data_IF_017528476530
#
_entry.id   IF_017528476530
#
_cell.length_a   1.000
_cell.length_b   1.000
_cell.length_c   1.000
_cell.angle_alpha   90.00
_cell.angle_beta   90.00
_cell.angle_gamma   90.00
#
_symmetry.space_group_name_H-M   'P 1'
#
loop_
_entity.id
_entity.type
_entity.pdbx_description
1 polymer ?
#
# COMPACT_ATOMS: atom_id res chain seq x y z
N UNK A 1 16.23 -2.43 98.78
CA UNK A 1 16.34 -1.09 97.73
C UNK A 1 17.08 -2.30 96.98
N UNK A 2 15.71 -2.84 96.10
CA UNK A 2 16.19 -3.54 94.80
C UNK A 2 16.41 -2.78 93.24
N UNK A 3 17.26 -2.73 92.48
CA UNK A 3 17.28 -2.25 91.63
C UNK A 3 17.35 -2.84 90.36
N UNK A 4 16.27 -3.52 89.62
CA UNK A 4 16.36 -3.95 88.49
C UNK A 4 16.52 -3.50 86.94
N UNK A 5 17.59 -3.28 86.67
CA UNK A 5 17.23 -2.43 85.55
C UNK A 5 18.02 -3.47 84.38
N UNK A 6 17.21 -3.32 82.83
CA UNK A 6 17.70 -3.46 81.76
C UNK A 6 17.67 -4.71 81.23
N UNK A 7 16.53 -5.56 81.09
CA UNK A 7 16.28 -6.52 79.89
C UNK A 7 15.49 -6.34 78.69
N UNK A 8 14.96 -5.07 78.31
CA UNK A 8 13.60 -5.08 77.48
C UNK A 8 14.31 -4.77 76.01
N UNK A 9 15.34 -4.37 75.72
CA UNK A 9 15.89 -4.44 74.21
C UNK A 9 16.00 -5.02 73.32
N UNK A 10 16.76 -6.48 74.35
CA UNK A 10 17.06 -7.52 73.25
C UNK A 10 16.12 -8.08 73.15
N UNK A 11 15.05 -8.73 74.34
CA UNK A 11 13.70 -9.00 73.60
C UNK A 11 12.63 -8.70 72.41
N UNK A 12 12.57 -7.21 72.44
CA UNK A 12 11.87 -6.76 71.56
C UNK A 12 12.85 -6.97 69.94
N UNK A 13 14.09 -7.24 69.69
CA UNK A 13 14.74 -7.78 68.36
C UNK A 13 14.29 -8.99 67.98
N UNK A 14 14.28 -9.84 69.37
CA UNK A 14 14.15 -11.26 69.17
C UNK A 14 12.65 -11.52 68.42
N UNK A 15 11.65 -11.06 69.34
CA UNK A 15 9.73 -11.17 68.34
C UNK A 15 10.14 -10.64 67.01
N UNK A 16 10.67 -9.20 66.55
CA UNK A 16 10.53 -8.98 65.43
C UNK A 16 11.39 -9.78 64.72
N UNK A 17 12.51 -10.14 64.67
CA UNK A 17 13.21 -11.68 64.09
C UNK A 17 12.35 -12.57 63.82
N UNK A 18 11.81 -13.19 65.14
CA UNK A 18 10.89 -14.82 64.94
C UNK A 18 9.70 -14.35 63.67
N UNK A 19 8.81 -12.88 64.22
CA UNK A 19 7.88 -12.51 63.09
C UNK A 19 8.84 -12.59 61.84
N UNK A 20 9.49 -11.80 61.33
CA UNK A 20 10.19 -11.70 60.15
C UNK A 20 10.11 -13.33 59.55
N UNK A 21 10.95 -14.75 60.11
CA UNK A 21 11.48 -15.65 59.97
C UNK A 21 10.08 -16.06 59.68
N UNK A 22 9.12 -16.11 60.44
CA UNK A 22 7.76 -17.03 60.42
C UNK A 22 7.06 -16.33 58.97
N UNK A 23 7.16 -14.79 58.95
CA UNK A 23 6.37 -14.43 57.35
C UNK A 23 7.37 -14.84 55.83
N UNK A 24 8.62 -15.09 56.51
CA UNK A 24 9.55 -15.40 55.04
C UNK A 24 9.23 -16.91 54.67
N UNK A 25 8.79 -17.85 55.87
CA UNK A 25 9.31 -18.92 55.50
C UNK A 25 7.37 -19.28 54.64
N UNK A 26 6.57 -18.45 55.50
CA UNK A 26 5.04 -18.51 54.93
C UNK A 26 5.05 -18.05 53.31
N UNK A 27 5.72 -17.00 53.03
CA UNK A 27 5.84 -16.35 51.91
C UNK A 27 6.72 -17.63 51.05
N UNK A 28 8.10 -18.10 50.89
CA UNK A 28 8.85 -19.13 50.47
C UNK A 28 7.98 -20.61 50.15
N UNK A 29 6.90 -20.97 51.11
CA UNK A 29 6.25 -22.01 50.86
C UNK A 29 4.90 -21.84 50.11
N UNK A 30 4.29 -20.48 49.81
CA UNK A 30 3.18 -19.53 49.13
C UNK A 30 2.00 -20.29 50.05
N UNK A 31 2.32 -20.11 51.20
CA UNK A 31 0.95 -20.83 51.93
C UNK A 31 0.22 -19.58 52.40
N UNK A 32 -0.05 -18.20 51.89
CA UNK A 32 -0.87 -17.19 52.11
C UNK A 32 -2.28 -17.32 51.60
N UNK A 33 -2.60 -17.71 51.32
CA UNK A 33 -3.97 -18.18 50.66
C UNK A 33 -4.25 -19.16 51.41
N UNK A 34 -3.99 -19.47 52.86
CA UNK A 34 -4.79 -20.44 54.13
C UNK A 34 -4.99 -19.44 55.16
N UNK A 35 -4.76 -18.64 55.31
CA UNK A 35 -5.11 -17.24 57.03
C UNK A 35 -6.42 -17.30 56.59
N UNK A 36 -7.36 -17.92 57.76
CA UNK A 36 -8.19 -17.99 58.15
C UNK A 36 -8.21 -17.03 59.08
N UNK A 37 -8.46 -15.64 58.31
CA UNK A 37 -8.96 -14.33 59.12
C UNK A 37 -9.51 -13.05 58.88
N UNK A 38 -10.50 -13.44 58.00
CA UNK A 38 -11.24 -12.66 57.78
C UNK A 38 -11.79 -11.03 58.54
N UNK A 39 -10.69 -10.42 57.89
CA UNK A 39 -11.15 -8.61 58.29
C UNK A 39 -11.45 -7.51 57.31
N UNK A 40 -12.70 -7.71 56.98
CA UNK A 40 -13.38 -7.28 55.74
C UNK A 40 -12.89 -5.80 55.99
N UNK A 41 -11.99 -5.26 55.23
CA UNK A 41 -11.87 -3.90 54.73
C UNK A 41 -12.71 -3.72 53.34
N UNK A 42 -13.80 -2.74 53.99
CA UNK A 42 -14.21 -2.02 53.02
C UNK A 42 -14.26 -1.78 51.51
N UNK A 43 -14.53 -2.02 50.23
CA UNK A 43 -14.68 -1.51 49.46
C UNK A 43 -15.17 -0.06 49.24
N UNK A 44 -14.40 0.56 48.92
CA UNK A 44 -14.65 2.48 48.54
C UNK A 44 -14.36 2.25 47.11
N UNK A 45 -15.90 1.93 46.46
CA UNK A 45 -15.82 2.42 44.68
C UNK A 45 -16.16 3.98 44.66
N UNK A 46 -15.15 4.45 43.75
CA UNK A 46 -14.65 5.53 42.81
C UNK A 46 -15.23 6.01 41.91
N UNK A 47 -15.94 5.88 41.40
CA UNK A 47 -17.14 6.65 39.95
C UNK A 47 -16.60 7.68 39.78
N UNK A 48 -15.60 8.20 38.61
CA UNK A 48 -15.51 9.26 38.05
C UNK A 48 -15.86 8.46 36.29
N UNK A 49 -16.92 9.38 35.95
CA UNK A 49 -17.24 9.12 34.44
C UNK A 49 -16.70 10.43 33.93
N UNK A 50 -16.05 10.43 32.82
CA UNK A 50 -15.85 11.55 31.70
C UNK A 50 -16.46 11.09 30.62
N UNK A 51 -17.26 11.42 29.69
CA UNK A 51 -17.57 11.03 28.67
C UNK A 51 -17.50 12.33 28.03
N UNK A 52 -16.61 12.19 26.99
CA UNK A 52 -16.55 13.60 25.72
C UNK A 52 -16.28 12.83 24.45
N UNK A 53 -17.53 13.00 23.66
CA UNK A 53 -17.67 13.07 22.44
C UNK A 53 -16.69 14.47 21.83
N UNK A 54 -16.10 14.27 20.33
CA UNK A 54 -17.16 15.11 19.54
C UNK A 54 -16.56 14.67 18.41
N UNK A 55 -16.89 14.46 17.15
CA UNK A 55 -16.70 15.05 15.76
C UNK A 55 -15.74 14.26 14.68
N UNK A 56 -15.77 13.90 14.10
CA UNK A 56 -15.08 13.70 12.66
C UNK A 56 -15.23 14.38 11.89
N UNK A 57 -14.30 14.74 11.20
CA UNK A 57 -14.31 15.75 10.03
C UNK A 57 -12.96 15.14 8.87
N UNK A 58 -13.57 14.30 7.97
CA UNK A 58 -13.10 14.30 7.10
C UNK A 58 -12.66 15.47 6.06
N UNK A 59 -11.20 15.36 5.55
CA UNK A 59 -10.92 16.21 4.42
C UNK A 59 -9.77 15.73 3.97
N UNK A 60 -9.63 15.15 2.75
CA UNK A 60 -8.77 15.00 1.80
C UNK A 60 -7.38 16.07 1.59
N UNK A 61 -6.47 15.63 1.56
CA UNK A 61 -5.28 16.60 1.43
C UNK A 61 -4.58 15.75 0.27
N UNK A 62 -4.27 16.10 -0.47
CA UNK A 62 -3.40 16.43 -1.66
C UNK A 62 -1.94 16.45 -1.63
N UNK A 63 -1.47 15.53 -1.78
CA UNK A 63 0.53 16.09 -1.12
C UNK A 63 1.31 16.57 -2.22
N UNK A 64 1.70 17.47 -1.64
CA UNK A 64 2.27 18.69 -2.87
C UNK A 64 3.67 18.94 -1.53
N UNK A 65 4.61 17.76 -1.32
CA UNK A 65 5.98 17.77 -1.08
C UNK A 65 6.37 18.85 -1.01
N UNK A 66 6.73 19.74 0.24
CA UNK A 66 7.93 20.46 0.73
C UNK A 66 7.84 20.95 1.68
N UNK A 67 8.11 20.35 2.85
CA UNK A 67 8.36 21.34 4.15
C UNK A 67 8.07 21.76 5.06
N UNK A 68 7.69 21.25 6.54
CA UNK A 68 8.74 22.13 7.66
C UNK A 68 8.26 21.33 8.66
N UNK A 69 9.24 21.42 9.68
CA UNK A 69 9.32 20.55 11.09
C UNK A 69 8.17 21.35 12.22
N UNK A 70 7.47 20.95 12.50
CA UNK A 70 6.53 21.01 13.21
C UNK A 70 6.58 20.24 14.38
N UNK A 71 7.06 20.61 15.50
CA UNK A 71 7.20 19.45 16.52
C UNK A 71 5.72 18.70 17.21
N UNK A 72 5.73 17.20 16.76
CA UNK A 72 4.77 16.52 16.85
C UNK A 72 4.81 16.36 18.49
N UNK A 73 3.75 15.70 18.96
CA UNK A 73 3.59 15.75 20.29
C UNK A 73 4.34 14.47 20.41
N UNK A 74 5.23 14.22 21.60
CA UNK A 74 6.09 13.11 21.70
C UNK A 74 5.41 11.70 21.81
N UNK A 75 4.99 11.73 20.69
CA UNK A 75 4.46 9.81 20.04
C UNK A 75 5.83 9.01 21.13
N UNK A 76 5.38 8.16 22.07
CA UNK A 76 6.03 7.09 22.85
C UNK A 76 6.51 6.11 21.79
N UNK A 77 7.73 6.06 21.26
CA UNK A 77 8.35 5.05 20.26
C UNK A 77 8.37 4.10 20.17
N UNK A 78 7.60 3.17 19.36
CA UNK A 78 7.10 2.23 18.83
C UNK A 78 8.29 1.36 19.20
N UNK A 79 9.67 1.48 19.20
CA UNK A 79 10.95 0.69 19.18
C UNK A 79 11.15 0.84 20.72
N UNK A 80 10.60 0.84 21.42
CA UNK A 80 10.93 1.00 23.20
C UNK A 80 11.38 -0.13 23.27
N UNK A 81 12.37 -0.70 24.41
CA UNK A 81 12.81 -1.42 24.44
C UNK A 81 12.26 -2.15 26.28
N UNK A 82 12.18 -3.44 25.54
CA UNK A 82 12.16 -3.70 27.81
C UNK A 82 12.36 -4.95 27.76
N UNK A 83 12.52 -5.07 29.17
CA UNK A 83 12.89 -6.36 29.60
C UNK A 83 11.69 -7.56 29.92
N UNK A 84 11.79 -8.85 30.12
CA UNK A 84 10.71 -9.78 29.63
C UNK A 84 10.35 -10.29 31.49
N UNK A 85 11.47 -10.29 31.87
CA UNK A 85 11.51 -11.20 33.39
C UNK A 85 10.86 -10.32 33.80
N UNK A 86 9.68 -11.20 34.73
CA UNK A 86 9.23 -10.63 36.04
C UNK A 86 9.48 -9.60 36.88
N UNK A 87 9.15 -9.14 37.75
CA UNK A 87 9.84 -7.84 38.73
C UNK A 87 9.97 -9.08 39.61
N UNK A 88 10.58 -9.13 40.73
CA UNK A 88 10.62 -9.77 41.95
C UNK A 88 9.93 -9.69 42.84
N UNK A 89 9.46 -10.20 43.53
CA UNK A 89 8.76 -10.37 44.70
C UNK A 89 9.29 -9.12 45.82
N UNK A 90 8.85 -8.13 46.25
CA UNK A 90 9.23 -7.05 47.33
C UNK A 90 9.99 -7.76 48.42
N UNK A 91 11.01 -7.59 48.79
CA UNK A 91 11.87 -8.48 49.07
C UNK A 91 11.17 -8.35 51.08
N UNK A 92 11.08 -9.68 51.66
CA UNK A 92 10.43 -9.98 53.01
C UNK A 92 11.37 -9.29 53.87
N UNK A 93 10.67 -8.97 55.04
CA UNK A 93 11.45 -8.46 56.51
C UNK A 93 13.05 -9.30 56.88
N UNK A 94 12.84 -10.89 56.74
CA UNK A 94 13.95 -11.36 57.29
C UNK A 94 14.57 -11.38 56.03
N UNK A 95 14.78 -10.73 54.59
CA UNK A 95 16.09 -10.28 53.61
C UNK A 95 16.21 -9.27 54.19
N UNK A 96 15.82 -8.22 54.61
CA UNK A 96 16.03 -7.02 54.88
C UNK A 96 16.92 -6.61 56.72
N UNK A 97 16.45 -8.09 57.18
CA UNK A 97 17.28 -8.11 58.19
C UNK A 97 18.41 -8.92 58.38
N UNK A 98 18.89 -9.08 57.09
CA UNK A 98 20.20 -10.29 56.36
C UNK A 98 20.18 -11.40 56.73
N UNK A 99 18.60 -11.94 57.63
CA UNK A 99 18.68 -13.34 57.58
C UNK A 99 18.61 -14.54 56.74
N UNK A 100 18.07 -14.20 55.91
CA UNK A 100 18.39 -14.98 54.35
C UNK A 100 19.04 -13.93 53.00
N UNK A 101 19.58 -14.35 52.34
CA UNK A 101 20.00 -13.92 51.24
C UNK A 101 19.47 -13.55 50.74
N UNK A 102 19.19 -11.74 49.96
CA UNK A 102 18.14 -11.51 49.18
C UNK A 102 17.95 -11.80 48.02
N UNK A 103 17.06 -12.37 46.90
CA UNK A 103 17.84 -13.14 45.98
C UNK A 103 18.18 -11.87 44.75
N UNK A 104 19.02 -12.73 43.47
CA UNK A 104 20.30 -12.02 42.79
C UNK A 104 19.15 -10.72 41.88
N UNK A 105 19.75 -9.42 42.21
CA UNK A 105 19.11 -8.43 41.92
C UNK A 105 19.10 -8.54 40.31
N UNK A 106 18.19 -7.70 39.61
CA UNK A 106 17.95 -7.58 38.05
C UNK A 106 18.91 -6.74 37.47
N UNK A 107 19.48 -7.23 36.35
CA UNK A 107 20.31 -5.87 35.96
C UNK A 107 19.82 -4.50 36.13
N UNK A 108 20.49 -3.67 36.12
CA UNK A 108 20.00 -1.66 36.04
C UNK A 108 20.21 -1.79 34.49
N UNK A 109 19.80 -0.65 34.01
CA UNK A 109 19.43 0.04 33.04
C UNK A 109 21.16 0.22 32.42
N UNK A 110 21.85 0.91 33.34
CA UNK A 110 23.11 0.80 32.76
C UNK A 110 24.02 -0.30 32.54
N UNK A 111 23.67 -1.26 33.58
CA UNK A 111 24.49 -2.84 32.96
C UNK A 111 23.91 -3.61 31.61
N UNK A 112 22.76 -3.04 31.39
CA UNK A 112 22.05 -3.70 30.29
C UNK A 112 22.14 -2.86 28.95
N UNK A 113 22.62 -1.59 28.86
CA UNK A 113 23.48 -0.44 28.03
C UNK A 113 24.56 -1.21 27.65
N UNK A 114 25.58 -1.36 28.83
CA UNK A 114 27.20 -2.24 28.76
C UNK A 114 26.63 -3.56 27.85
N UNK A 115 25.86 -4.66 27.93
CA UNK A 115 25.65 -5.72 27.72
C UNK A 115 25.53 -5.67 26.23
N UNK A 116 24.65 -4.64 25.32
CA UNK A 116 24.08 -4.14 24.29
C UNK A 116 25.03 -3.51 23.48
N UNK A 117 26.08 -2.65 24.08
CA UNK A 117 27.61 -2.08 23.69
C UNK A 117 27.94 -3.56 22.73
N UNK A 118 28.67 -4.35 24.29
CA UNK A 118 29.12 -5.80 23.68
C UNK A 118 28.58 -6.17 22.38
N UNK A 119 27.04 -6.77 22.22
CA UNK A 119 26.62 -7.14 21.26
C UNK A 119 27.09 -6.32 19.90
N UNK A 120 26.64 -4.97 20.07
CA UNK A 120 26.87 -4.12 18.89
C UNK A 120 28.43 -4.49 17.95
N UNK A 121 29.04 -4.15 18.77
CA UNK A 121 30.56 -4.75 18.92
C UNK A 121 31.10 -6.11 17.96
N UNK A 122 30.13 -6.67 18.83
CA UNK A 122 30.16 -8.56 18.00
C UNK A 122 29.49 -8.39 17.05
N UNK A 123 28.58 -7.34 16.71
CA UNK A 123 27.99 -7.82 15.91
C UNK A 123 26.44 -8.67 15.33
N UNK A 124 26.35 -8.94 16.52
CA UNK A 124 25.38 -10.01 17.29
C UNK A 124 24.11 -9.83 15.96
N UNK A 125 23.58 -9.42 16.00
CA UNK A 125 22.62 -8.51 15.00
C UNK A 125 22.77 -8.40 13.81
N UNK A 126 23.82 -8.26 13.47
CA UNK A 126 24.33 -8.44 11.69
C UNK A 126 24.29 -10.06 11.36
N UNK A 127 24.80 -11.26 11.87
CA UNK A 127 24.99 -12.42 12.25
C UNK A 127 23.50 -12.95 12.11
N UNK A 128 23.16 -14.55 11.61
CA UNK A 128 21.82 -15.05 11.57
C UNK A 128 22.16 -15.51 13.07
N UNK A 129 20.27 -15.86 13.01
CA UNK A 129 19.92 -16.70 14.83
C UNK A 129 20.78 -18.18 14.65
N UNK A 130 21.32 -18.21 16.05
CA UNK A 130 22.06 -19.17 16.24
C UNK A 130 21.68 -20.65 16.17
N UNK A 131 20.09 -20.70 15.96
CA UNK A 131 18.95 -21.37 16.59
C UNK A 131 18.57 -21.83 15.41
N UNK A 132 17.95 -20.95 14.24
CA UNK A 132 17.55 -21.22 13.03
C UNK A 132 18.06 -20.94 12.03
N UNK A 133 19.01 -20.32 11.92
CA UNK A 133 20.42 -19.93 11.09
C UNK A 133 20.04 -18.85 9.78
N UNK A 134 18.98 -18.23 10.53
CA UNK A 134 18.20 -17.43 9.51
C UNK A 134 18.69 -15.98 10.05
N UNK A 135 18.45 -14.62 8.85
CA UNK A 135 18.44 -13.27 9.59
C UNK A 135 17.27 -12.70 10.05
N UNK A 136 17.43 -11.71 11.05
CA UNK A 136 16.39 -11.79 12.10
C UNK A 136 15.37 -10.55 11.81
N UNK A 137 15.23 -9.70 10.22
CA UNK A 137 14.85 -9.29 9.69
C UNK A 137 13.87 -8.49 10.24
N UNK A 138 12.26 -8.28 10.55
CA UNK A 138 11.59 -7.85 11.20
C UNK A 138 11.08 -8.58 12.49
N UNK A 139 11.26 -9.62 12.70
CA UNK A 139 10.87 -10.76 13.92
C UNK A 139 11.41 -10.03 15.30
N UNK A 140 10.52 -9.98 16.10
CA UNK A 140 11.29 -9.91 17.69
C UNK A 140 12.66 -10.64 17.94
N UNK A 141 13.42 -9.88 18.30
CA UNK A 141 15.01 -10.10 18.67
C UNK A 141 14.93 -9.80 20.13
N UNK A 142 16.06 -11.05 20.73
CA UNK A 142 16.06 -10.90 22.35
C UNK A 142 17.19 -11.28 22.22
N UNK A 143 18.09 -10.07 23.46
CA UNK A 143 19.29 -9.90 24.18
C UNK A 143 19.23 -10.40 25.35
N UNK A 144 20.22 -11.60 25.69
CA UNK A 144 20.46 -12.24 26.81
C UNK A 144 21.71 -11.50 27.90
N UNK A 145 21.67 -11.56 28.47
CA UNK A 145 22.56 -10.50 29.96
C UNK A 145 23.75 -11.63 29.45
N UNK A 146 23.97 -12.42 28.89
CA UNK A 146 25.36 -12.87 28.45
C UNK A 146 25.84 -12.52 26.97
N UNK A 147 25.20 -11.67 26.32
CA UNK A 147 25.39 -11.04 25.60
C UNK A 147 25.22 -11.34 23.55
N UNK A 148 24.09 -12.51 24.24
CA UNK A 148 24.04 -13.02 22.97
C UNK A 148 22.18 -12.74 22.66
N UNK A 149 22.58 -13.01 20.76
CA UNK A 149 20.96 -12.39 20.71
C UNK A 149 20.27 -13.59 19.65
N UNK A 150 19.03 -13.88 20.06
CA UNK A 150 18.18 -15.20 19.20
C UNK A 150 16.96 -14.08 18.75
N UNK A 151 16.13 -14.91 18.12
CA UNK A 151 14.91 -14.55 18.00
C UNK A 151 13.91 -14.72 19.39
N UNK A 152 13.20 -14.24 19.73
CA UNK A 152 12.32 -14.40 20.49
C UNK A 152 11.41 -15.77 20.51
N UNK A 153 10.65 -16.52 19.51
CA UNK A 153 10.23 -17.49 19.40
C UNK A 153 11.49 -18.79 19.36
N UNK A 154 12.58 -18.54 18.96
CA UNK A 154 13.31 -19.57 18.88
C UNK A 154 13.67 -19.98 20.19
N UNK A 155 14.54 -18.51 20.77
CA UNK A 155 14.89 -19.21 22.62
C UNK A 155 13.38 -19.23 23.58
N UNK A 156 12.22 -18.82 23.20
CA UNK A 156 11.38 -19.78 23.75
C UNK A 156 11.00 -21.03 23.26
N UNK A 157 11.13 -21.49 22.29
CA UNK A 157 10.88 -23.30 21.82
C UNK A 157 12.32 -23.79 22.12
N UNK A 158 13.94 -23.20 22.31
CA UNK A 158 14.66 -23.79 23.33
C UNK A 158 14.15 -24.11 24.52
N UNK A 159 13.71 -23.09 25.29
CA UNK A 159 13.22 -23.01 26.58
C UNK A 159 12.50 -24.00 27.10
N UNK A 160 11.34 -24.27 26.11
CA UNK A 160 10.66 -25.13 26.31
C UNK A 160 10.92 -26.83 26.21
N UNK A 161 12.18 -26.53 25.00
CA UNK A 161 12.78 -28.37 24.95
C UNK A 161 13.56 -28.67 25.85
N UNK A 162 13.91 -27.90 26.45
CA UNK A 162 14.58 -28.39 27.69
C UNK A 162 14.82 -28.27 29.03
N UNK A 163 13.15 -27.39 29.06
CA UNK A 163 12.70 -26.81 30.50
C UNK A 163 13.83 -26.17 31.41
N UNK A 164 14.70 -25.41 30.74
CA UNK A 164 15.70 -24.95 31.71
C UNK A 164 15.83 -23.47 31.02
N UNK A 165 16.30 -22.26 31.54
CA UNK A 165 16.84 -21.56 31.17
C UNK A 165 18.00 -21.28 31.08
N UNK A 166 18.60 -22.31 30.05
CA UNK A 166 19.99 -21.66 29.89
C UNK A 166 20.37 -21.72 28.27
N UNK A 167 21.64 -20.37 28.39
CA UNK A 167 21.87 -20.03 26.91
C UNK A 167 22.62 -21.06 25.75
N UNK A 168 21.70 -21.45 24.76
CA UNK A 168 21.94 -21.97 23.42
C UNK A 168 23.82 -21.97 23.55
N UNK A 169 24.15 -20.79 23.40
CA UNK A 169 25.72 -20.47 23.12
C UNK A 169 26.59 -20.64 24.29
N UNK A 170 26.54 -20.13 25.08
CA UNK A 170 27.95 -19.96 25.92
C UNK A 170 27.39 -20.99 27.53
N UNK A 171 25.67 -21.46 27.65
CA UNK A 171 25.28 -22.66 29.13
C UNK A 171 25.37 -21.97 30.03
N UNK A 172 25.16 -20.46 30.04
CA UNK A 172 25.36 -19.21 31.12
C UNK A 172 23.49 -19.47 31.75
N UNK A 173 23.45 -20.35 32.91
CA UNK A 173 21.86 -20.53 33.43
C UNK A 173 20.86 -19.02 33.99
N UNK A 174 20.54 -18.89 34.13
CA UNK A 174 19.71 -18.06 35.04
C UNK A 174 19.81 -16.58 34.30
N UNK A 175 19.78 -16.72 33.17
CA UNK A 175 19.85 -15.55 32.07
C UNK A 175 18.74 -14.59 32.34
N UNK A 176 18.83 -13.12 31.84
CA UNK A 176 18.06 -12.31 32.11
C UNK A 176 17.93 -11.99 30.75
N UNK A 177 16.54 -11.44 29.99
CA UNK A 177 16.03 -10.96 28.81
C UNK A 177 15.74 -9.70 28.38
N UNK A 178 16.14 -9.19 27.22
CA UNK A 178 15.81 -7.63 26.88
C UNK A 178 15.39 -7.97 25.72
N UNK A 179 13.97 -7.22 25.23
CA UNK A 179 13.83 -7.12 23.76
C UNK A 179 14.59 -6.19 23.22
N UNK A 180 15.06 -6.28 21.61
CA UNK A 180 16.04 -5.29 21.17
C UNK A 180 15.39 -5.23 19.57
N UNK A 181 15.73 -4.27 18.89
CA UNK A 181 15.05 -4.21 17.66
C UNK A 181 15.90 -3.64 16.39
N UNK A 182 17.43 -3.60 16.98
CA UNK A 182 18.28 -3.77 16.05
C UNK A 182 18.68 -4.13 15.12
N UNK A 183 17.80 -5.85 14.96
CA UNK A 183 17.99 -6.32 13.82
C UNK A 183 17.36 -5.62 12.63
N UNK A 184 15.58 -5.47 13.23
CA UNK A 184 14.97 -4.69 12.50
C UNK A 184 15.51 -3.67 11.74
N UNK A 185 16.22 -2.65 12.41
CA UNK A 185 16.18 -1.41 11.81
C UNK A 185 17.76 -1.70 11.27
N UNK A 186 18.58 -2.34 11.18
CA UNK A 186 19.81 -2.97 10.18
C UNK A 186 18.83 -3.58 9.03
N UNK A 187 18.16 -4.66 9.14
CA UNK A 187 16.99 -4.91 7.67
C UNK A 187 16.39 -3.89 7.09
N UNK A 188 15.69 -2.95 7.57
CA UNK A 188 14.79 -1.45 7.19
C UNK A 188 15.63 -0.97 6.18
N UNK A 189 17.37 -0.69 6.74
CA UNK A 189 18.61 0.16 6.43
C UNK A 189 18.56 -0.81 4.93
N UNK A 190 19.02 -2.02 4.74
CA UNK A 190 19.45 -2.89 3.84
C UNK A 190 18.20 -3.19 2.32
N UNK A 191 17.09 -2.86 2.96
CA UNK A 191 15.69 -2.82 2.08
C UNK A 191 16.27 -1.66 1.39
N UNK A 192 15.74 -0.21 2.31
CA UNK A 192 16.07 0.98 2.10
C UNK A 192 17.12 1.26 0.75
N UNK A 193 18.52 0.79 1.27
CA UNK A 193 19.48 0.77 0.16
C UNK A 193 19.06 -0.03 -0.86
N UNK A 194 18.33 -1.17 -1.13
CA UNK A 194 18.40 -2.13 -2.05
C UNK A 194 16.92 -1.06 -2.87
N UNK A 195 16.36 -0.68 -2.33
CA UNK A 195 15.05 0.15 -3.49
C UNK A 195 15.54 1.19 -3.62
N UNK A 196 16.34 1.68 -3.46
CA UNK A 196 16.89 3.42 -3.96
C UNK A 196 17.82 2.78 -4.91
N UNK A 197 18.58 2.05 -4.96
CA UNK A 197 19.18 1.94 -6.07
C UNK A 197 18.88 0.96 -6.94
N UNK A 198 17.59 0.27 -6.60
CA UNK A 198 16.38 -0.07 -7.88
C UNK A 198 16.59 1.33 -8.44
N UNK A 199 15.56 2.18 -7.84
CA UNK A 199 14.91 3.01 -8.10
C UNK A 199 15.80 4.14 -8.94
N UNK A 200 17.71 4.55 -8.63
CA UNK A 200 18.61 5.27 -9.09
C UNK A 200 18.40 4.99 -10.40
N UNK A 201 18.79 3.09 -10.23
CA UNK A 201 19.01 2.34 -11.47
C UNK A 201 17.75 2.66 -12.58
N UNK A 202 16.61 2.25 -12.50
CA UNK A 202 15.15 3.18 -12.86
C UNK A 202 15.14 4.38 -13.80
N UNK A 203 15.75 5.31 -13.04
CA UNK A 203 16.17 6.73 -13.68
C UNK A 203 17.04 6.54 -14.87
N UNK A 204 17.98 6.28 -14.50
CA UNK A 204 19.32 6.19 -15.49
C UNK A 204 18.59 5.80 -16.76
N UNK A 205 18.00 4.31 -16.90
CA UNK A 205 17.35 3.23 -17.57
C UNK A 205 16.19 4.17 -18.93
N UNK A 206 15.66 5.09 -17.72
CA UNK A 206 14.92 5.13 -18.66
C UNK A 206 15.04 6.78 -19.52
N UNK A 207 16.18 7.53 -18.53
CA UNK A 207 16.65 8.57 -19.17
C UNK A 207 17.76 7.75 -20.63
N UNK A 208 18.44 6.95 -20.65
CA UNK A 208 19.27 6.22 -21.45
C UNK A 208 18.42 5.90 -22.67
N UNK A 209 17.14 5.01 -22.54
CA UNK A 209 16.49 5.00 -23.50
C UNK A 209 15.72 5.86 -23.92
N UNK A 210 15.42 7.20 -23.74
CA UNK A 210 15.22 9.01 -24.27
C UNK A 210 16.18 9.16 -24.99
N UNK A 211 17.17 9.08 -24.43
CA UNK A 211 18.53 9.45 -25.23
C UNK A 211 18.65 8.69 -26.66
N UNK A 212 18.45 7.16 -26.29
CA UNK A 212 18.25 5.99 -27.38
C UNK A 212 17.86 6.82 -28.59
N UNK A 213 16.36 6.85 -28.25
CA UNK A 213 15.61 7.23 -29.16
C UNK A 213 15.75 8.88 -29.58
N UNK A 214 16.29 9.60 -29.24
CA UNK A 214 16.26 11.04 -29.93
C UNK A 214 17.27 11.68 -30.18
N UNK A 215 18.48 10.56 -29.75
CA UNK A 215 20.40 11.32 -29.71
C UNK A 215 20.65 9.76 -31.13
N UNK A 216 21.16 10.34 -32.07
CA UNK A 216 22.23 9.70 -33.16
C UNK A 216 23.33 9.21 -32.58
N UNK A 217 23.32 7.84 -32.01
CA UNK A 217 25.08 7.11 -32.12
C UNK A 217 25.88 7.89 -32.63
N UNK A 218 27.07 7.58 -32.44
CA UNK A 218 28.65 7.64 -32.19
C UNK A 218 28.84 6.35 -33.95
N UNK A 219 28.73 5.45 -33.08
CA UNK A 219 29.22 4.58 -34.26
C UNK A 219 28.52 4.30 -35.47
N UNK A 220 29.37 4.23 -36.37
CA UNK A 220 28.75 3.99 -38.08
C UNK A 220 27.23 3.19 -37.95
N UNK A 221 27.81 2.28 -37.92
CA UNK A 221 26.54 0.70 -37.73
C UNK A 221 25.50 1.28 -37.34
N UNK A 222 25.49 1.65 -35.80
CA UNK A 222 24.29 1.53 -35.56
C UNK A 222 23.64 3.21 -35.46
N UNK A 223 24.08 3.71 -36.07
CA UNK A 223 23.66 5.81 -36.78
C UNK A 223 23.07 5.07 -37.48
N UNK A 224 23.49 3.71 -38.53
CA UNK A 224 22.70 3.65 -39.57
C UNK A 224 21.35 3.06 -39.23
N UNK A 225 21.11 2.15 -38.30
CA UNK A 225 20.41 1.41 -37.81
C UNK A 225 19.04 2.66 -37.57
N UNK A 226 19.84 3.41 -36.61
CA UNK A 226 18.54 4.71 -36.05
C UNK A 226 18.41 5.36 -36.76
N UNK A 227 19.14 6.20 -38.12
CA UNK A 227 18.34 6.22 -39.01
C UNK A 227 17.26 5.56 -40.17
N UNK A 228 17.65 4.37 -39.76
CA UNK A 228 17.11 3.84 -40.77
C UNK A 228 15.12 3.53 -39.90
N UNK A 229 15.04 3.14 -39.02
CA UNK A 229 14.40 3.00 -37.74
C UNK A 229 13.50 4.24 -38.21
N UNK A 230 14.06 5.42 -37.67
CA UNK A 230 13.59 7.08 -37.97
C UNK A 230 13.06 7.03 -39.25
N UNK A 231 13.17 6.81 -40.55
CA UNK A 231 12.88 6.80 -41.88
C UNK A 231 11.64 6.19 -41.65
N UNK A 232 11.63 5.00 -41.57
CA UNK A 232 9.93 4.14 -41.44
C UNK A 232 9.10 4.74 -40.85
N UNK A 233 9.60 5.27 -39.24
CA UNK A 233 8.53 6.13 -38.39
C UNK A 233 8.15 6.96 -38.64
N UNK A 234 8.99 7.82 -39.79
CA UNK A 234 8.41 9.10 -40.44
C UNK A 234 7.31 8.86 -41.70
N UNK A 235 8.11 7.86 -42.57
CA UNK A 235 6.88 6.99 -43.84
C UNK A 235 5.71 6.56 -43.45
N UNK A 236 5.64 5.84 -42.38
CA UNK A 236 4.64 5.38 -41.52
C UNK A 236 3.47 6.13 -41.13
N UNK A 237 4.44 7.20 -40.39
CA UNK A 237 3.73 8.53 -39.86
C UNK A 237 2.60 9.08 -41.21
N UNK A 238 3.72 9.73 -42.28
CA UNK A 238 3.07 10.10 -43.38
C UNK A 238 2.00 9.60 -44.04
N UNK A 239 2.01 8.16 -44.18
CA UNK A 239 1.12 7.05 -45.17
C UNK A 239 -0.03 7.20 -44.49
N UNK A 240 -0.22 6.83 -43.17
CA UNK A 240 -1.02 7.06 -41.83
C UNK A 240 -1.94 8.39 -42.12
N UNK A 241 -0.83 9.21 -42.26
CA UNK A 241 -2.02 10.57 -42.21
C UNK A 241 -2.51 11.11 -43.80
N UNK A 242 -2.18 10.25 -44.71
CA UNK A 242 -3.34 10.42 -45.56
C UNK A 242 -4.69 9.16 -45.87
N UNK A 243 -5.25 9.66 -45.74
CA UNK A 243 -6.73 9.73 -45.69
C UNK A 243 -7.17 8.32 -47.15
N UNK A 244 -6.56 7.10 -46.70
CA UNK A 244 -6.61 6.21 -48.28
C UNK A 244 -8.04 5.85 -47.89
N UNK A 245 -9.06 6.21 -47.56
CA UNK A 245 -10.24 5.72 -46.96
C UNK A 245 -10.62 5.54 -48.41
N UNK A 246 -10.34 4.73 -49.51
CA UNK A 246 -11.19 4.25 -50.77
C UNK A 246 -11.65 3.66 -50.57
N UNK A 247 -12.33 2.71 -49.28
CA UNK A 247 -12.88 2.17 -49.05
C UNK A 247 -14.63 2.89 -48.93
N UNK A 248 -14.51 3.93 -48.25
CA UNK A 248 -15.25 5.04 -48.05
C UNK A 248 -15.84 5.75 -49.35
N UNK A 249 -15.02 5.84 -50.49
CA UNK A 249 -15.45 6.21 -52.26
C UNK A 249 -15.71 5.80 -52.29
N UNK A 250 -15.73 4.15 -52.75
CA UNK A 250 -16.48 3.13 -53.06
C UNK A 250 -17.84 2.57 -52.88
N UNK A 251 -17.89 3.00 -51.31
CA UNK A 251 -19.19 2.84 -50.75
C UNK A 251 -19.88 3.77 -51.44
N UNK A 252 -19.76 5.16 -51.41
CA UNK A 252 -20.63 6.34 -52.42
C UNK A 252 -20.82 5.98 -53.55
N UNK A 253 -19.86 5.46 -54.62
CA UNK A 253 -20.22 5.49 -55.69
C UNK A 253 -21.02 4.03 -55.65
N UNK A 254 -21.33 2.83 -54.94
CA UNK A 254 -22.08 1.82 -54.83
C UNK A 254 -23.66 2.28 -53.90
N UNK A 255 -23.52 3.35 -53.42
CA UNK A 255 -24.36 4.06 -52.76
C UNK A 255 -25.26 4.41 -53.57
N UNK A 256 -24.39 5.73 -54.79
CA UNK A 256 -25.48 6.58 -55.99
C UNK A 256 -25.36 5.41 -56.87
N UNK A 257 -25.23 4.21 -57.35
CA UNK A 257 -25.76 3.21 -58.04
C UNK A 257 -26.93 2.57 -57.77
N UNK A 258 -27.13 2.42 -56.66
CA UNK A 258 -27.88 1.55 -55.79
C UNK A 258 -29.35 2.80 -55.69
N UNK A 259 -29.40 3.95 -55.71
CA UNK A 259 -29.99 4.97 -56.17
C UNK A 259 -30.78 5.21 -57.14
N UNK A 260 -29.64 4.78 -57.83
CA UNK A 260 -30.03 4.97 -59.36
C UNK A 260 -31.18 4.08 -60.17
N UNK A 261 -30.13 2.73 -59.60
CA UNK A 261 -30.81 1.70 -60.01
C UNK A 261 -32.32 1.81 -59.23
N UNK A 262 -32.65 2.17 -58.45
CA UNK A 262 -34.01 2.30 -57.61
C UNK A 262 -34.84 3.47 -58.19
N UNK A 263 -34.24 4.41 -58.78
CA UNK A 263 -35.00 5.53 -59.67
C UNK A 263 -35.30 4.94 -61.05
N UNK A 264 -34.41 4.30 -62.10
CA UNK A 264 -34.72 3.64 -62.77
C UNK A 264 -36.42 2.52 -63.02
N UNK A 265 -35.55 1.67 -61.67
CA UNK A 265 -36.65 0.68 -61.27
C UNK A 265 -38.13 1.13 -61.17
N UNK A 266 -38.48 2.61 -60.49
CA UNK A 266 -39.60 3.41 -60.20
C UNK A 266 -40.29 3.77 -61.15
N UNK A 267 -39.17 4.12 -62.05
CA UNK A 267 -39.83 4.75 -63.82
C UNK A 267 -40.08 3.79 -64.59
N UNK A 268 -39.40 2.98 -64.42
CA UNK A 268 -39.85 1.10 -65.02
C UNK A 268 -41.46 0.96 -64.61
N UNK A 269 -41.46 0.67 -63.15
CA UNK A 269 -42.68 0.55 -62.46
C UNK A 269 -44.10 1.28 -62.53
N UNK A 270 -43.42 3.01 -62.61
CA UNK A 270 -44.44 3.76 -63.29
C UNK A 270 -44.59 3.48 -65.19
N UNK A 271 -44.01 3.58 -65.62
CA UNK A 271 -44.33 3.60 -67.03
C UNK A 271 -44.52 2.11 -67.78
N UNK A 272 -44.50 1.14 -66.87
CA UNK A 272 -44.50 -0.14 -67.19
C UNK A 272 -46.60 -0.58 -67.05
N UNK A 273 -46.87 0.65 -66.89
CA UNK A 273 -47.89 0.92 -67.14
C UNK A 273 -48.20 0.97 -69.29
N UNK A 274 -47.82 -0.31 -69.49
CA UNK A 274 -48.00 -0.28 -71.00
C UNK A 274 -49.46 0.22 -71.85
N UNK A 275 -49.01 1.52 -72.03
CA UNK A 275 -50.17 2.45 -72.86
C UNK A 275 -50.94 0.70 -73.60
N UNK A 276 -52.40 0.80 -73.12
CA UNK A 276 -53.11 -0.40 -74.25
C UNK A 276 -53.16 0.39 -75.19
N UNK A 277 -53.33 -0.26 -76.64
CA UNK A 277 -54.49 1.18 -77.79
C UNK A 277 -55.34 1.90 -77.53
N UNK A 278 -55.94 1.38 -76.62
CA UNK A 278 -57.44 2.69 -76.19
C UNK A 278 -56.50 3.95 -75.88
N UNK A 279 -55.30 3.80 -75.06
CA UNK A 279 -55.04 5.48 -74.36
C UNK A 279 -54.05 6.31 -75.62
N UNK A 280 -53.56 4.68 -76.62
CA UNK A 280 -52.90 5.52 -77.93
C UNK A 280 -54.04 5.86 -78.51
N UNK A 281 -55.35 5.31 -78.79
CA UNK A 281 -56.29 6.47 -79.56
C UNK A 281 -56.84 7.51 -78.99
N UNK A 282 -56.91 7.68 -77.76
CA UNK A 282 -57.21 8.91 -77.16
C UNK A 282 -56.38 9.74 -77.23
N UNK A 283 -55.14 9.97 -76.79
CA UNK A 283 -53.82 10.70 -77.70
C UNK A 283 -54.09 11.14 -78.94
N UNK A 284 -54.45 10.33 -79.85
CA UNK A 284 -54.16 10.36 -81.29
C UNK A 284 -55.57 11.53 -81.18
N UNK A 285 -56.71 10.96 -80.58
CA UNK A 285 -57.86 12.05 -80.94
C UNK A 285 -57.57 13.45 -80.35
N UNK A 286 -57.02 13.71 -79.46
CA UNK A 286 -56.61 14.70 -78.55
C UNK A 286 -55.34 15.58 -79.13
N UNK A 287 -54.30 14.62 -80.00
CA UNK A 287 -53.97 15.46 -80.84
C UNK A 287 -54.65 16.19 -81.93
N UNK A 288 -55.16 15.22 -82.74
CA UNK A 288 -56.06 15.25 -84.10
C UNK A 288 -57.47 16.80 -83.67
N UNK A 289 -57.92 16.95 -82.21
CA UNK A 289 -58.55 17.89 -81.96
C UNK A 289 -58.05 19.08 -81.09
N UNK A 290 -56.89 18.94 -81.30
CA UNK A 290 -55.91 20.61 -80.43
C UNK A 290 -54.92 20.89 -81.70
N UNK A 291 -55.03 19.76 -83.23
CA UNK A 291 -54.74 20.35 -84.14
C UNK A 291 -55.40 21.01 -84.94
N UNK A 292 -56.39 20.72 -85.05
CA UNK A 292 -57.95 21.55 -85.67
C UNK A 292 -58.30 22.61 -84.91
N UNK A 293 -58.42 23.55 -83.59
CA UNK A 293 -58.02 24.34 -82.91
C UNK A 293 -57.19 25.08 -83.46
N UNK A 294 -55.88 24.63 -83.07
CA UNK A 294 -54.57 25.37 -83.62
C UNK A 294 -54.22 26.17 -84.93
N UNK A 295 -54.50 25.32 -86.13
CA UNK A 295 -55.04 25.68 -87.64
C UNK A 295 -56.36 26.65 -87.85
N UNK A 296 -57.32 26.14 -87.19
CA UNK A 296 -58.58 27.27 -87.01
C UNK A 296 -57.92 28.90 -86.70
N UNK A 297 -56.84 28.72 -85.79
CA UNK A 297 -56.61 30.31 -84.89
C UNK A 297 -55.83 30.35 -85.72
N UNK A 298 -54.83 30.19 -86.44
CA UNK A 298 -53.91 30.88 -87.23
C UNK A 298 -54.27 30.81 -88.64
N UNK A 299 -55.47 30.42 -89.68
CA UNK A 299 -56.25 30.85 -90.52
C UNK A 299 -56.88 32.13 -90.21
N UNK A 300 -57.38 32.52 -89.16
CA UNK A 300 -58.31 33.87 -88.40
C UNK A 300 -57.23 34.83 -88.19
N UNK A 301 -56.15 34.48 -88.37
CA UNK A 301 -55.26 35.43 -87.90
C UNK A 301 -54.89 36.28 -89.31
N UNK A 302 -54.73 35.01 -90.12
CA UNK A 302 -54.17 35.51 -91.42
C UNK A 302 -54.95 36.23 -92.04
N UNK A 303 -55.89 36.85 -92.28
CA UNK A 303 -57.32 37.29 -93.12
C UNK A 303 -57.29 38.93 -92.53
N UNK A 304 -56.37 39.56 -91.38
CA UNK A 304 -56.82 40.42 -91.01
C UNK A 304 -55.43 41.79 -91.37
N UNK A 305 -54.46 41.14 -91.92
CA UNK A 305 -52.94 42.25 -91.54
C UNK A 305 -52.35 42.33 -92.55
N UNK A 306 -52.60 42.38 -93.62
CA UNK A 306 -52.03 43.08 -94.97
C UNK A 306 -52.93 44.20 -95.88
N UNK A 307 -53.44 44.98 -94.86
CA UNK A 307 -53.59 46.28 -95.95
C UNK A 307 -52.52 47.57 -95.45
N UNK A 308 -51.84 47.70 -95.83
CA UNK A 308 -50.84 49.08 -95.93
C UNK A 308 -49.03 49.08 -96.11
N UNK A 309 -48.53 50.13 -96.74
CA UNK A 309 -47.52 49.99 -97.23
C UNK A 309 -46.64 49.52 -98.30
N UNK A 310 -46.54 49.82 -99.62
CA UNK A 310 -46.50 50.79 -100.37
C UNK A 310 -44.51 50.60 -100.62
N UNK A 311 -44.31 50.67 -102.01
CA UNK A 311 -43.58 51.13 -103.19
C UNK A 311 -43.45 50.64 -104.49
#
# INVERSE_FOLDING_TARGET
MSKNKGHSSKRGNLAVTAVALQDHILHDLQLRNLSTADHSKTKAQKRESRSKSLKGNTKAIIDTGLKTTLQDPKVEDPEKEYVLDPKPPPLTLAQKLGLFEPPPPLLSSDEWEKVKQRSILQGDSMQPCPICKEEFELRPQVLLSCSHVFHRACLQAFEKFTNKKTCPLCRRNQYQTRVIHDGARLFKTKCATRIQAYWRGHVVRKWYQDLRRTVPPTDAKLRRKFFEEKFTEISHRILCSYNTDIEELFSEIDHCLAINRSILQQLEDRCSHELTEEDWEKIQIQDETSFLEDVCLLVYSSHLNVGSFTL
#
